data_IF_004959260458
#
_entry.id   IF_004959260458
#
_cell.length_a   1.000
_cell.length_b   1.000
_cell.length_c   1.000
_cell.angle_alpha   90.00
_cell.angle_beta   90.00
_cell.angle_gamma   90.00
#
_symmetry.space_group_name_H-M   'P 1'
#
loop_
_entity.id
_entity.type
_entity.pdbx_description
1 polymer ?
#
# COMPACT_ATOMS: atom_id res chain seq x y z
N UNK A 1 -8.57 -16.04 -0.46
CA UNK A 1 -8.77 -15.97 0.46
C UNK A 1 -10.60 -15.49 1.05
N UNK A 2 -11.13 -16.48 1.88
CA UNK A 2 -12.53 -15.32 2.03
C UNK A 2 -12.38 -14.89 3.48
N UNK A 3 -13.12 -14.00 3.24
CA UNK A 3 -13.19 -13.13 4.66
C UNK A 3 -14.58 -13.27 5.00
N UNK A 4 -14.55 -13.91 6.70
CA UNK A 4 -15.30 -13.77 7.74
C UNK A 4 -15.63 -12.90 8.06
N UNK A 5 -17.26 -13.01 8.35
CA UNK A 5 -17.78 -11.52 9.29
C UNK A 5 -17.07 -11.64 10.53
N UNK A 6 -17.17 -10.63 11.37
CA UNK A 6 -16.92 -10.95 12.76
C UNK A 6 -18.18 -11.46 13.40
N UNK A 7 -17.34 -12.07 14.75
CA UNK A 7 -18.31 -13.27 15.85
C UNK A 7 -18.47 -12.65 16.86
N UNK A 8 -18.50 -11.11 16.87
CA UNK A 8 -19.06 -10.29 17.80
C UNK A 8 -18.99 -8.99 17.68
N UNK A 9 -19.61 -7.89 18.57
CA UNK A 9 -19.68 -6.26 18.26
C UNK A 9 -17.92 -5.92 18.54
N UNK A 10 -17.59 -6.44 19.84
CA UNK A 10 -16.05 -6.37 19.60
C UNK A 10 -14.84 -6.53 18.92
N UNK A 11 -15.31 -7.83 18.01
CA UNK A 11 -14.18 -7.98 16.92
C UNK A 11 -14.79 -7.33 15.57
N UNK A 12 -15.61 -6.84 15.63
CA UNK A 12 -16.23 -5.77 14.68
C UNK A 12 -15.79 -3.97 15.02
N UNK A 13 -15.71 -4.02 16.46
CA UNK A 13 -14.81 -2.55 17.27
C UNK A 13 -13.88 -2.46 16.45
N UNK A 14 -12.81 -3.88 16.98
CA UNK A 14 -11.26 -4.16 16.84
C UNK A 14 -10.83 -3.69 15.30
N UNK A 15 -11.70 -4.81 14.54
CA UNK A 15 -11.32 -4.59 13.01
C UNK A 15 -11.63 -2.83 12.02
N UNK A 16 -12.53 -2.57 13.17
CA UNK A 16 -13.09 -1.17 12.51
C UNK A 16 -11.71 0.01 12.90
N UNK A 17 -10.97 -0.24 13.85
CA UNK A 17 -9.83 0.43 14.61
C UNK A 17 -8.96 -0.02 13.83
N UNK A 18 -8.69 -1.45 13.70
CA UNK A 18 -7.47 -1.09 12.65
C UNK A 18 -7.28 -0.60 11.30
N UNK A 19 -8.42 -0.74 10.64
CA UNK A 19 -8.36 -0.40 9.28
C UNK A 19 -8.57 1.24 9.67
N UNK A 20 -8.91 1.79 10.58
CA UNK A 20 -8.54 3.47 10.62
C UNK A 20 -7.57 3.86 11.34
N UNK A 21 -6.77 2.54 11.87
CA UNK A 21 -5.43 3.11 12.70
C UNK A 21 -4.34 2.41 11.03
N UNK A 22 -4.78 2.52 10.04
CA UNK A 22 -4.10 2.04 8.68
C UNK A 22 -3.16 0.47 8.95
N UNK A 23 -3.80 -0.06 10.21
CA UNK A 23 -3.09 -1.57 9.99
C UNK A 23 -3.80 -2.94 9.51
N UNK A 24 -4.33 -2.47 8.49
CA UNK A 24 -5.14 -3.68 7.43
C UNK A 24 -4.10 -4.46 7.06
N UNK A 25 -3.03 -3.75 5.59
CA UNK A 25 -2.19 -3.76 5.20
C UNK A 25 -0.94 -3.34 5.01
N UNK A 26 0.10 -3.56 4.75
CA UNK A 26 1.09 -3.19 4.73
C UNK A 26 1.59 -2.66 3.35
N UNK A 27 2.32 -1.03 3.15
CA UNK A 27 2.64 -0.82 1.95
C UNK A 27 3.12 -2.08 0.97
N UNK A 28 4.57 -2.90 1.73
CA UNK A 28 5.09 -3.76 1.07
C UNK A 28 3.87 -4.80 0.73
N UNK A 29 2.52 -5.06 1.14
CA UNK A 29 2.12 -6.06 0.71
C UNK A 29 1.10 -5.63 -0.65
N UNK A 30 0.67 -4.22 -0.55
CA UNK A 30 -0.03 -3.54 -1.49
C UNK A 30 0.99 -3.89 -2.86
N UNK A 31 2.40 -2.84 -2.46
CA UNK A 31 2.97 -3.14 -3.78
C UNK A 31 3.09 -4.55 -4.33
N UNK A 32 3.66 -5.70 -3.42
CA UNK A 32 3.69 -6.90 -3.71
C UNK A 32 2.12 -7.52 -4.58
N UNK A 33 0.80 -7.31 -4.20
CA UNK A 33 -0.11 -7.72 -4.91
C UNK A 33 -0.21 -7.30 -5.92
N UNK A 34 0.54 -5.99 -6.69
CA UNK A 34 0.30 -5.27 -7.82
C UNK A 34 1.21 -5.81 -8.70
N UNK A 35 2.37 -5.77 -7.90
CA UNK A 35 3.57 -6.04 -8.94
C UNK A 35 3.98 -7.62 -9.10
N UNK A 36 2.97 -8.20 -8.16
CA UNK A 36 3.64 -9.80 -8.38
C UNK A 36 4.68 -10.34 -7.56
N UNK A 37 5.67 -9.62 -7.53
CA UNK A 37 6.56 -9.63 -6.82
C UNK A 37 7.70 -8.92 -5.40
N UNK A 38 8.01 -9.33 -4.16
CA UNK A 38 8.51 -8.96 -3.00
C UNK A 38 8.98 -7.69 -3.24
N UNK A 39 8.84 -6.42 -2.75
CA UNK A 39 9.36 -4.79 -3.31
C UNK A 39 10.28 -4.52 -2.28
N UNK A 40 11.65 -3.93 -3.09
CA UNK A 40 12.91 -3.59 -1.80
C UNK A 40 12.73 -2.70 -0.92
N UNK A 41 12.97 -2.53 0.49
CA UNK A 41 13.23 -1.69 1.27
C UNK A 41 12.84 0.07 0.68
N UNK A 42 13.64 0.42 -0.02
CA UNK A 42 14.03 1.56 -0.63
C UNK A 42 12.57 2.11 -1.69
N UNK A 43 12.44 0.83 -2.46
CA UNK A 43 10.60 1.38 -3.13
C UNK A 43 9.80 1.59 -1.69
N UNK A 44 9.60 0.77 -0.90
CA UNK A 44 8.42 0.90 -0.19
C UNK A 44 8.53 2.43 0.59
N UNK A 45 9.37 2.76 0.89
CA UNK A 45 9.89 3.68 1.75
C UNK A 45 9.44 5.43 0.73
N UNK A 46 10.03 4.97 -0.53
CA UNK A 46 9.81 5.84 -1.69
C UNK A 46 8.36 6.21 -1.83
N UNK A 47 7.36 5.21 -1.95
CA UNK A 47 5.66 5.10 -1.55
C UNK A 47 5.58 6.14 -0.58
N UNK A 48 6.13 5.27 0.42
CA UNK A 48 5.28 6.11 1.78
C UNK A 48 5.56 7.57 1.87
N UNK A 49 6.97 7.96 1.30
CA UNK A 49 7.09 9.11 1.32
C UNK A 49 5.82 10.08 -0.12
N UNK A 50 5.67 9.95 -0.94
CA UNK A 50 5.17 9.96 -1.61
C UNK A 50 3.34 10.52 -1.21
N UNK A 51 3.18 9.17 -0.82
CA UNK A 51 2.02 9.23 0.00
C UNK A 51 1.46 10.27 0.94
N UNK A 52 2.40 10.18 1.92
CA UNK A 52 2.68 11.51 2.53
C UNK A 52 2.36 12.79 1.93
N UNK A 53 3.29 12.96 0.97
CA UNK A 53 3.54 14.16 0.17
C UNK A 53 1.70 14.46 -0.60
N UNK A 54 1.20 13.48 -0.73
CA UNK A 54 -0.12 13.50 -1.67
C UNK A 54 -1.12 14.23 -0.44
N UNK A 55 -1.14 13.07 0.95
CA UNK A 55 -1.95 13.61 1.54
C UNK A 55 -1.27 15.23 2.77
N UNK A 56 -0.53 15.87 2.22
CA UNK A 56 0.07 16.87 2.59
C UNK A 56 -0.53 18.29 1.63
N UNK A 57 -0.54 18.21 0.34
CA UNK A 57 -0.73 19.05 -0.44
C UNK A 57 -2.20 18.52 -1.64
N UNK A 58 -2.98 17.51 -1.38
CA UNK A 58 -4.35 17.38 -1.95
C UNK A 58 -4.26 16.82 -3.15
N UNK A 59 -3.16 16.44 -3.63
CA UNK A 59 -3.00 16.09 -4.91
C UNK A 59 -3.18 14.26 -4.57
N UNK A 60 -4.26 13.62 -6.05
CA UNK A 60 -4.33 12.50 -5.65
C UNK A 60 -2.92 11.70 -5.96
N UNK A 61 -2.16 10.19 -5.22
CA UNK A 61 -0.72 9.94 -5.94
C UNK A 61 -1.60 8.55 -6.64
N UNK A 62 -1.61 8.42 -7.71
CA UNK A 62 -1.69 7.19 -8.76
C UNK A 62 -0.51 6.01 -8.02
N UNK A 63 -0.78 5.28 -7.51
CA UNK A 63 0.27 4.00 -7.05
C UNK A 63 0.53 3.60 -7.76
N UNK A 64 -0.23 2.66 -8.92
CA UNK A 64 -0.32 1.76 -9.83
C UNK A 64 0.90 2.31 -10.78
N UNK A 65 -0.04 3.38 -12.00
CA UNK A 65 0.99 4.60 -12.88
C UNK A 65 2.58 4.47 -12.09
N UNK A 66 2.66 4.81 -10.72
CA UNK A 66 4.20 4.84 -10.45
C UNK A 66 4.84 3.49 -10.92
N UNK A 67 4.52 2.86 -9.77
CA UNK A 67 4.80 1.38 -10.22
C UNK A 67 5.39 0.82 -11.59
N UNK A 68 4.65 0.94 -12.17
CA UNK A 68 4.57 0.44 -13.94
C UNK A 68 6.05 1.76 -14.32
N UNK A 69 6.21 2.85 -14.07
CA UNK A 69 7.01 3.74 -14.45
C UNK A 69 7.96 3.12 -13.79
N UNK A 70 8.30 2.88 -12.44
CA UNK A 70 9.40 2.58 -12.18
C UNK A 70 10.11 1.49 -11.93
N UNK A 71 9.39 0.19 -13.03
CA UNK A 71 10.00 -1.16 -13.20
C UNK A 71 10.50 -0.50 -14.59
N UNK A 72 9.98 0.37 -15.70
CA UNK A 72 10.40 0.79 -16.72
C UNK A 72 11.92 1.29 -16.60
N UNK A 73 12.21 2.40 -15.43
CA UNK A 73 13.13 3.20 -15.33
C UNK A 73 13.85 1.91 -14.97
N UNK A 74 14.27 0.70 -14.27
CA UNK A 74 14.77 -0.17 -13.50
C UNK A 74 15.67 -0.82 -14.43
N UNK A 75 14.60 -1.47 -15.84
CA UNK A 75 14.85 -2.00 -17.17
C UNK A 75 15.30 -1.06 -17.76
N UNK A 76 14.88 0.11 -17.96
CA UNK A 76 16.08 0.86 -19.10
C UNK A 76 17.33 1.04 -18.56
N UNK A 77 17.51 0.85 -17.57
CA UNK A 77 18.99 1.28 -16.80
C UNK A 77 20.27 0.18 -16.16
N UNK A 78 19.44 -1.05 -16.51
CA UNK A 78 20.41 -2.18 -16.25
C UNK A 78 21.05 -2.69 -17.37
#
# INVERSE_FOLDING_TARGET
>A
MSVRAPKDEDEARRARLKVALGQGRTVADVIQEITGTAPEEDLVETVKARLRAASEDGEPFDLATFLEAHATWQEAWQ
#
